data_IF_235551678337
#
_entry.id   IF_235551678337
#
_cell.length_a   1.000
_cell.length_b   1.000
_cell.length_c   1.000
_cell.angle_alpha   90.00
_cell.angle_beta   90.00
_cell.angle_gamma   90.00
#
_symmetry.space_group_name_H-M   'P 1'
#
loop_
_entity.id
_entity.type
_entity.pdbx_description
1 polymer ?
#
# COMPACT_ATOMS: atom_id res chain seq x y z
N UNK A 1 -33.96 9.36 10.46
CA UNK A 1 -32.72 8.86 10.87
C UNK A 1 -32.44 8.32 12.41
N UNK A 2 -32.95 7.45 12.75
CA UNK A 2 -32.82 6.46 14.13
C UNK A 2 -31.30 6.43 14.49
N UNK A 3 -31.40 7.52 15.64
CA UNK A 3 -29.88 7.69 16.06
C UNK A 3 -29.51 5.90 17.04
N UNK A 4 -28.95 5.58 16.88
CA UNK A 4 -28.54 4.12 18.03
C UNK A 4 -28.43 4.48 19.33
N UNK A 5 -28.99 3.85 20.15
CA UNK A 5 -28.55 4.26 21.31
C UNK A 5 -27.08 4.13 22.11
N UNK A 6 -26.40 4.80 22.67
CA UNK A 6 -25.36 4.75 22.94
C UNK A 6 -24.58 3.35 23.88
N UNK A 7 -25.19 2.24 24.15
CA UNK A 7 -24.80 0.82 24.34
C UNK A 7 -24.87 0.28 23.74
N UNK A 8 -26.19 0.64 22.34
CA UNK A 8 -25.75 -0.61 21.34
C UNK A 8 -24.47 -0.21 20.27
N UNK A 9 -24.01 1.20 20.01
CA UNK A 9 -23.27 1.85 19.36
C UNK A 9 -22.07 0.91 19.93
N UNK A 10 -21.55 1.08 21.25
CA UNK A 10 -20.57 0.46 21.79
C UNK A 10 -20.46 -0.83 22.23
N UNK A 11 -21.64 -1.37 22.37
CA UNK A 11 -21.69 -2.65 22.25
C UNK A 11 -21.26 -3.78 20.81
N UNK A 12 -22.31 -2.87 19.70
CA UNK A 12 -21.22 -3.43 18.07
C UNK A 12 -19.92 -2.77 17.57
N UNK A 13 -19.65 -1.87 18.13
CA UNK A 13 -17.80 -1.68 17.85
C UNK A 13 -17.05 -2.09 19.42
N UNK A 14 -17.65 -2.51 20.55
CA UNK A 14 -16.60 -3.59 21.28
C UNK A 14 -16.44 -5.25 20.36
N UNK A 15 -17.87 -5.50 19.99
CA UNK A 15 -17.35 -6.80 19.14
C UNK A 15 -17.07 -7.02 17.79
N UNK A 16 -17.09 -5.93 17.38
CA UNK A 16 -16.23 -6.13 16.00
C UNK A 16 -15.05 -5.59 16.45
N UNK A 17 -14.12 -4.56 17.01
CA UNK A 17 -13.05 -4.46 17.88
C UNK A 17 -12.66 -6.03 18.06
N UNK A 18 -13.07 -6.78 19.03
CA UNK A 18 -13.19 -8.34 19.66
C UNK A 18 -12.28 -9.24 18.62
N UNK A 19 -13.66 -9.36 17.51
CA UNK A 19 -13.82 -10.09 16.16
C UNK A 19 -12.79 -10.22 15.68
N UNK A 20 -12.02 -8.81 14.94
CA UNK A 20 -10.99 -8.25 14.51
C UNK A 20 -9.41 -8.44 15.41
N UNK A 21 -9.23 -8.08 16.75
CA UNK A 21 -8.14 -8.25 17.40
C UNK A 21 -8.03 -9.54 18.11
N UNK A 22 -8.94 -10.33 18.59
CA UNK A 22 -8.92 -11.85 18.92
C UNK A 22 -7.99 -12.71 18.25
N UNK A 23 -8.10 -13.36 16.16
CA UNK A 23 -7.12 -13.99 16.16
C UNK A 23 -5.63 -13.41 15.84
N UNK A 24 -5.47 -11.94 16.12
CA UNK A 24 -4.10 -11.60 16.10
C UNK A 24 -3.40 -11.79 17.51
N UNK A 25 -4.16 -11.45 18.72
CA UNK A 25 -3.53 -11.88 19.83
C UNK A 25 -3.34 -13.12 20.04
N UNK A 26 -4.98 -14.09 19.42
CA UNK A 26 -4.21 -15.51 19.31
C UNK A 26 -2.60 -15.92 19.08
N UNK A 27 -2.89 -15.38 17.55
CA UNK A 27 -1.17 -15.68 17.12
C UNK A 27 -0.15 -15.21 17.91
N UNK A 28 -0.25 -13.98 18.70
CA UNK A 28 0.72 -13.57 19.73
C UNK A 28 0.27 -14.25 20.72
N UNK A 29 -0.76 -15.10 21.31
CA UNK A 29 -0.43 -16.49 22.66
C UNK A 29 0.30 -17.20 21.82
N UNK A 30 0.16 -18.36 20.32
CA UNK A 30 0.51 -18.84 20.55
C UNK A 30 2.06 -19.05 20.03
N UNK A 31 2.61 -17.49 19.70
CA UNK A 31 4.02 -17.54 19.30
C UNK A 31 4.80 -17.93 20.64
N UNK A 32 4.41 -17.64 21.71
CA UNK A 32 4.96 -18.44 23.02
C UNK A 32 4.62 -20.01 23.30
N UNK A 33 4.26 -20.41 22.26
CA UNK A 33 3.77 -22.25 22.41
C UNK A 33 5.24 -22.64 22.05
N UNK A 34 5.96 -23.53 23.30
CA UNK A 34 6.88 -24.89 22.51
C UNK A 34 6.57 -25.80 21.59
N UNK A 35 5.23 -26.21 21.50
CA UNK A 35 4.78 -27.14 20.68
C UNK A 35 5.69 -26.00 18.66
N UNK A 36 5.62 -27.04 18.18
CA UNK A 36 5.89 -26.89 16.38
C UNK A 36 4.28 -27.15 15.71
N UNK A 37 3.45 -27.52 16.99
CA UNK A 37 2.00 -27.56 15.94
C UNK A 37 1.23 -26.33 16.99
N UNK A 38 0.60 -25.43 16.23
CA UNK A 38 -0.17 -24.42 16.91
C UNK A 38 -1.28 -25.20 17.54
N UNK A 39 -1.74 -26.47 17.24
CA UNK A 39 -2.95 -27.13 17.79
C UNK A 39 -2.79 -27.52 19.11
N UNK A 40 -1.54 -27.42 19.87
CA UNK A 40 -0.93 -28.50 20.82
C UNK A 40 -0.16 -27.52 21.88
N UNK A 41 -1.03 -27.24 22.96
CA UNK A 41 -0.20 -26.30 23.86
C UNK A 41 0.40 -27.46 24.67
N UNK A 42 1.83 -27.00 24.37
CA UNK A 42 3.22 -28.22 25.18
C UNK A 42 3.34 -27.11 26.47
N UNK A 43 3.67 -25.85 26.12
CA UNK A 43 4.34 -25.17 27.46
C UNK A 43 4.36 -23.64 27.38
N UNK A 44 4.91 -22.71 27.64
CA UNK A 44 5.51 -21.03 27.52
C UNK A 44 6.83 -21.38 27.27
N UNK A 45 7.23 -20.67 26.05
CA UNK A 45 8.89 -20.62 25.47
C UNK A 45 9.19 -19.43 24.66
N UNK A 46 10.23 -19.05 24.92
CA UNK A 46 10.37 -17.52 24.36
C UNK A 46 11.61 -18.30 23.08
N UNK A 47 11.71 -19.66 23.20
CA UNK A 47 12.55 -20.08 21.86
C UNK A 47 12.35 -20.29 20.44
N UNK A 48 11.15 -19.88 19.97
CA UNK A 48 11.06 -18.98 18.40
C UNK A 48 12.15 -17.75 18.18
N UNK A 49 11.59 -16.95 19.31
CA UNK A 49 12.16 -15.61 19.20
C UNK A 49 13.74 -15.65 19.43
N UNK A 50 14.64 -16.41 20.41
CA UNK A 50 15.95 -16.81 20.33
C UNK A 50 16.41 -17.40 18.69
N UNK A 51 15.52 -18.54 18.36
CA UNK A 51 15.59 -19.20 16.78
C UNK A 51 15.97 -17.94 15.74
N UNK A 52 14.82 -17.17 15.91
CA UNK A 52 14.42 -16.60 15.05
C UNK A 52 16.25 -15.49 15.12
N UNK A 53 16.60 -14.70 16.05
CA UNK A 53 18.13 -14.75 16.01
C UNK A 53 19.42 -15.02 15.32
N UNK A 54 18.96 -16.50 14.97
CA UNK A 54 20.07 -17.42 14.14
C UNK A 54 19.98 -17.75 12.98
N UNK A 55 18.70 -17.16 12.81
CA UNK A 55 17.79 -17.47 11.19
C UNK A 55 18.50 -16.22 10.43
N UNK A 56 19.94 -15.92 9.63
CA UNK A 56 20.15 -14.82 8.62
C UNK A 56 18.92 -14.91 7.59
N UNK A 57 18.53 -15.94 7.06
CA UNK A 57 17.44 -15.85 5.56
C UNK A 57 16.14 -15.25 6.05
N UNK A 58 15.44 -15.53 7.50
CA UNK A 58 14.49 -15.07 8.02
C UNK A 58 14.66 -13.00 8.13
N UNK A 59 15.89 -13.28 8.89
CA UNK A 59 15.89 -11.77 9.19
C UNK A 59 16.46 -10.68 7.91
N UNK A 60 17.59 -11.15 6.86
CA UNK A 60 17.66 -10.79 5.70
C UNK A 60 16.83 -10.41 5.20
N UNK A 61 15.31 -11.32 4.85
CA UNK A 61 14.36 -11.12 4.20
C UNK A 61 13.29 -10.49 4.78
N UNK A 62 13.66 -10.25 6.13
CA UNK A 62 12.69 -9.01 6.97
C UNK A 62 13.47 -7.49 6.47
N UNK A 63 14.59 -7.50 6.22
CA UNK A 63 15.12 -6.32 6.28
C UNK A 63 15.01 -5.91 4.93
N UNK A 64 15.08 -6.93 4.01
CA UNK A 64 15.06 -6.43 2.55
C UNK A 64 13.30 -5.99 2.41
N UNK A 65 12.37 -6.90 2.65
CA UNK A 65 10.57 -5.95 2.96
C UNK A 65 10.73 -4.62 3.20
N UNK A 66 11.58 -4.68 4.63
CA UNK A 66 11.45 -3.37 5.50
C UNK A 66 12.11 -2.15 4.34
N UNK A 67 13.07 -2.51 3.34
CA UNK A 67 13.80 -1.56 2.44
C UNK A 67 12.67 -1.43 1.04
N UNK A 68 12.23 -2.45 0.57
CA UNK A 68 11.19 -2.65 -0.84
C UNK A 68 9.78 -1.49 -0.19
N UNK A 69 9.20 -1.79 1.59
CA UNK A 69 8.40 -1.15 1.61
C UNK A 69 8.61 0.50 1.37
N UNK A 70 9.43 1.13 2.36
CA UNK A 70 10.14 2.16 2.30
C UNK A 70 10.10 3.08 1.35
N UNK A 71 10.92 2.43 0.51
CA UNK A 71 11.19 2.83 -1.05
C UNK A 71 9.95 2.85 -1.80
N UNK A 72 9.13 2.25 -1.54
CA UNK A 72 7.52 1.80 -2.47
C UNK A 72 6.61 2.88 -1.92
N UNK A 73 6.85 3.32 -0.28
CA UNK A 73 6.27 4.44 0.22
C UNK A 73 6.43 5.48 -0.16
N UNK A 74 7.55 6.04 -0.52
CA UNK A 74 8.47 7.33 -0.98
C UNK A 74 7.84 7.04 -2.15
N UNK A 75 8.02 6.04 -2.72
CA UNK A 75 7.76 6.77 -4.32
C UNK A 75 6.33 6.43 -5.01
N UNK A 76 5.61 5.90 -3.99
CA UNK A 76 4.19 6.06 -4.39
C UNK A 76 3.41 7.39 -3.65
N UNK A 77 4.20 7.45 -2.96
CA UNK A 77 3.34 9.23 -2.63
C UNK A 77 3.76 10.00 -3.52
N UNK A 78 5.26 9.85 -3.72
CA UNK A 78 5.62 11.48 -4.79
C UNK A 78 4.62 11.07 -6.20
N UNK A 79 4.70 9.76 -7.11
CA UNK A 79 4.22 9.77 -8.23
C UNK A 79 2.31 10.21 -8.46
N UNK A 80 1.93 9.10 -7.11
CA UNK A 80 0.86 8.88 -7.30
C UNK A 80 0.26 10.41 -6.54
N UNK A 81 0.74 11.16 -6.03
CA UNK A 81 0.49 12.52 -5.17
C UNK A 81 0.06 13.65 -6.91
N UNK A 82 1.37 13.42 -7.86
CA UNK A 82 1.56 14.22 -9.12
C UNK A 82 -0.15 13.77 -9.76
N UNK A 83 -0.20 12.40 -9.82
CA UNK A 83 -1.32 12.12 -10.57
C UNK A 83 -2.89 12.03 -9.78
N UNK A 84 -3.27 11.52 -8.46
CA UNK A 84 -4.63 12.17 -7.83
C UNK A 84 -4.55 13.66 -8.68
N UNK A 85 -3.42 14.79 -8.12
CA UNK A 85 -3.52 15.60 -8.59
C UNK A 85 -4.02 16.34 -10.01
N UNK A 86 -3.68 15.60 -11.06
CA UNK A 86 -4.52 15.61 -12.14
C UNK A 86 -5.37 15.58 -12.64
N UNK A 87 -5.87 13.89 -11.80
CA UNK A 87 -6.96 13.75 -11.81
C UNK A 87 -8.23 14.51 -10.80
N UNK A 88 -7.69 15.31 -10.47
CA UNK A 88 -8.47 16.11 -9.31
C UNK A 88 -8.49 17.88 -9.94
N UNK A 89 -7.65 18.17 -10.56
CA UNK A 89 -7.84 19.58 -11.05
C UNK A 89 -7.55 19.72 -12.69
N UNK A 90 -7.16 19.37 -13.22
CA UNK A 90 -6.61 19.00 -14.52
C UNK A 90 -8.05 19.30 -15.70
N UNK A 91 -9.46 18.65 -15.28
CA UNK A 91 -10.35 18.46 -16.09
C UNK A 91 -10.09 17.24 -16.92
N UNK A 92 -10.90 17.51 -17.54
CA UNK A 92 -10.36 16.76 -19.13
C UNK A 92 -9.71 17.17 -20.29
N UNK A 93 -8.65 16.25 -20.62
CA UNK A 93 -7.61 16.71 -21.66
C UNK A 93 -8.06 15.06 -22.69
N UNK A 94 -7.10 15.72 -23.79
CA UNK A 94 -6.97 14.41 -24.87
C UNK A 94 -5.85 13.28 -24.28
N UNK A 95 -6.97 12.04 -24.50
CA UNK A 95 -6.14 10.71 -23.74
C UNK A 95 -6.42 10.80 -21.78
N UNK A 96 -7.19 11.40 -21.35
CA UNK A 96 -7.83 11.39 -19.90
C UNK A 96 -8.47 9.90 -19.21
N UNK A 97 -8.93 9.55 -20.53
CA UNK A 97 -9.86 8.02 -20.25
C UNK A 97 -8.88 7.20 -20.33
N UNK A 98 -7.92 7.18 -21.06
CA UNK A 98 -6.74 6.19 -21.12
C UNK A 98 -6.25 6.28 -19.83
N UNK A 99 -5.50 7.74 -19.50
CA UNK A 99 -4.88 8.19 -18.16
C UNK A 99 -5.40 7.64 -16.75
N UNK A 100 -7.16 7.58 -16.93
CA UNK A 100 -7.39 7.06 -15.60
C UNK A 100 -7.83 5.51 -15.53
N UNK A 101 -7.84 5.06 -17.19
CA UNK A 101 -7.74 3.85 -16.95
C UNK A 101 -6.38 3.45 -16.91
N UNK A 102 -5.56 3.64 -16.96
CA UNK A 102 -4.00 3.14 -16.47
C UNK A 102 -3.85 3.59 -15.13
N UNK A 103 -4.54 4.84 -14.16
CA UNK A 103 -4.07 4.34 -13.10
C UNK A 103 -5.62 3.40 -12.01
N UNK A 104 -6.24 3.44 -12.50
CA UNK A 104 -7.77 2.47 -12.23
C UNK A 104 -7.30 1.13 -12.63
N UNK A 105 -6.46 0.77 -13.18
CA UNK A 105 -6.18 -0.79 -13.67
C UNK A 105 -5.40 -1.61 -12.35
N UNK A 106 -4.40 -1.28 -11.88
CA UNK A 106 -4.04 -1.84 -10.99
C UNK A 106 -5.02 -2.37 -9.65
N UNK A 107 -6.52 -1.32 -9.81
CA UNK A 107 -7.22 -1.64 -8.63
C UNK A 107 -8.08 -2.54 -8.87
N UNK A 108 -8.42 -3.08 -10.16
CA UNK A 108 -9.35 -4.12 -10.40
C UNK A 108 -8.82 -5.50 -11.02
N UNK A 109 -7.80 -5.36 -11.35
CA UNK A 109 -6.63 -6.58 -11.65
C UNK A 109 -6.34 -7.62 -10.47
N UNK A 110 -6.54 -8.42 -10.85
CA UNK A 110 -6.46 -9.35 -9.15
C UNK A 110 -4.66 -9.48 -9.09
N UNK A 111 -4.28 -9.67 -8.17
CA UNK A 111 -2.92 -9.20 -7.28
C UNK A 111 -2.20 -10.08 -8.42
N UNK A 112 -2.41 -11.49 -8.17
CA UNK A 112 -1.58 -12.71 -8.63
C UNK A 112 -1.43 -12.12 -10.18
N UNK A 113 -2.81 -12.31 -10.85
CA UNK A 113 -2.01 -11.75 -12.49
C UNK A 113 -1.53 -10.68 -12.66
N UNK A 114 -1.92 -9.60 -11.88
CA UNK A 114 -0.61 -8.82 -12.17
C UNK A 114 0.36 -8.71 -11.73
N UNK A 115 1.10 -9.68 -10.45
CA UNK A 115 2.20 -10.40 -10.50
C UNK A 115 3.04 -11.02 -11.54
N UNK A 116 2.14 -12.24 -12.20
CA UNK A 116 2.42 -12.81 -12.89
C UNK A 116 2.71 -12.29 -14.38
N UNK A 117 2.41 -11.40 -14.80
CA UNK A 117 2.02 -10.47 -15.73
C UNK A 117 3.52 -9.37 -15.58
N UNK A 118 4.05 -8.82 -14.40
CA UNK A 118 5.11 -8.16 -14.09
C UNK A 118 6.58 -9.17 -14.66
N UNK A 119 6.22 -10.40 -14.02
CA UNK A 119 7.45 -11.47 -13.78
C UNK A 119 7.35 -11.61 -15.30
N UNK A 120 6.55 -12.11 -16.14
CA UNK A 120 6.82 -11.93 -17.66
C UNK A 120 7.23 -10.80 -18.92
N UNK A 121 6.86 -9.72 -18.18
CA UNK A 121 7.19 -8.56 -18.52
C UNK A 121 8.85 -8.69 -18.52
N UNK A 122 9.30 -8.70 -16.86
CA UNK A 122 10.44 -8.45 -16.56
C UNK A 122 11.39 -9.71 -17.48
N UNK A 123 10.97 -11.01 -17.55
CA UNK A 123 12.22 -12.31 -18.55
C UNK A 123 11.72 -11.14 -20.17
N UNK A 124 10.57 -10.91 -20.36
CA UNK A 124 10.58 -10.57 -22.13
C UNK A 124 11.52 -9.29 -21.82
N UNK A 125 11.69 -8.93 -21.08
CA UNK A 125 12.62 -7.45 -21.20
C UNK A 125 14.08 -7.74 -20.82
N UNK A 126 14.12 -8.86 -20.22
CA UNK A 126 16.21 -9.42 -19.86
C UNK A 126 16.59 -10.41 -21.29
N UNK A 127 15.64 -10.98 -22.38
CA UNK A 127 16.19 -11.24 -23.13
C UNK A 127 15.85 -10.84 -24.57
N UNK A 128 15.21 -9.45 -24.25
CA UNK A 128 14.88 -8.48 -25.14
C UNK A 128 15.98 -7.08 -25.32
N UNK A 129 16.74 -6.71 -24.06
CA UNK A 129 17.51 -5.76 -23.38
C UNK A 129 18.80 -6.08 -22.68
N UNK A 130 18.38 -7.38 -22.28
CA UNK A 130 19.41 -7.75 -20.88
C UNK A 130 18.84 -7.07 -19.83
N UNK A 131 18.14 -6.58 -19.76
CA UNK A 131 17.75 -5.92 -18.19
C UNK A 131 15.90 -6.12 -17.98
N UNK A 132 16.34 -6.59 -16.74
CA UNK A 132 16.79 -6.85 -15.61
C UNK A 132 17.61 -8.26 -15.48
N UNK A 133 18.81 -7.86 -15.05
CA UNK A 133 19.71 -9.31 -15.01
C UNK A 133 19.11 -9.81 -13.60
N UNK A 134 18.23 -11.04 -14.28
CA UNK A 134 17.54 -11.97 -13.10
C UNK A 134 16.22 -11.59 -12.17
N UNK A 135 15.36 -11.79 -11.20
CA UNK A 135 14.87 -11.43 -10.85
C UNK A 135 15.28 -11.07 -9.33
N UNK A 136 14.87 -9.82 -9.13
CA UNK A 136 15.58 -9.29 -7.38
C UNK A 136 15.05 -8.07 -7.07
N UNK A 137 15.52 -7.35 -6.08
CA UNK A 137 15.09 -6.36 -5.55
C UNK A 137 13.99 -5.17 -6.48
N UNK A 138 14.80 -4.84 -7.68
CA UNK A 138 14.30 -3.94 -8.71
C UNK A 138 13.03 -3.78 -8.68
N UNK A 139 12.93 -5.18 -8.92
CA UNK A 139 11.79 -6.07 -9.80
C UNK A 139 10.76 -6.13 -8.69
N UNK A 140 10.58 -6.39 -7.70
CA UNK A 140 10.18 -6.06 -6.70
C UNK A 140 9.47 -4.94 -6.35
N UNK A 141 10.38 -3.97 -6.42
CA UNK A 141 10.13 -2.81 -5.80
C UNK A 141 9.00 -2.14 -6.98
N UNK A 142 9.56 -2.42 -8.23
CA UNK A 142 8.52 -1.63 -9.29
C UNK A 142 7.06 -2.07 -9.36
N UNK A 143 7.19 -3.52 -9.06
CA UNK A 143 5.89 -4.20 -8.32
C UNK A 143 4.79 -3.77 -7.78
N UNK A 144 5.63 -2.90 -6.85
CA UNK A 144 4.81 -2.52 -5.52
C UNK A 144 4.35 -1.50 -5.98
N UNK A 145 5.53 -0.29 -6.66
CA UNK A 145 5.31 0.84 -6.83
C UNK A 145 3.85 0.75 -7.84
N UNK A 146 3.91 0.37 -8.97
CA UNK A 146 3.24 0.30 -9.82
C UNK A 146 1.39 -0.29 -9.06
N UNK A 147 1.38 -0.92 -7.80
CA UNK A 147 0.22 -0.89 -7.89
C UNK A 147 -0.10 -0.21 -6.70
N UNK A 148 1.17 0.46 -5.97
CA UNK A 148 0.66 1.72 -4.73
C UNK A 148 0.14 2.51 -5.22
N UNK A 149 1.11 3.08 -6.44
CA UNK A 149 0.49 4.28 -7.58
C UNK A 149 -0.98 4.52 -7.38
N UNK A 150 -1.42 3.56 -8.02
CA UNK A 150 -3.69 3.21 -8.08
C UNK A 150 -3.57 4.01 -6.86
N UNK A 151 -3.62 3.42 -5.43
CA UNK A 151 -4.16 3.50 -4.14
C UNK A 151 -3.76 5.00 -3.77
N UNK A 152 -2.74 5.48 -3.48
CA UNK A 152 -2.17 6.92 -3.73
C UNK A 152 -3.18 7.72 -4.53
N UNK A 153 -2.94 7.54 -5.48
CA UNK A 153 -3.72 8.55 -6.84
C UNK A 153 -4.91 8.70 -6.59
N UNK A 154 -5.95 8.02 -6.05
CA UNK A 154 -7.45 7.76 -5.70
C UNK A 154 -7.05 8.04 -4.53
N UNK A 155 -7.16 8.48 -3.47
CA UNK A 155 -6.99 8.80 -1.99
C UNK A 155 -6.52 10.44 -2.51
N UNK A 156 -5.59 11.05 -2.94
CA UNK A 156 -5.17 12.10 -3.30
C UNK A 156 -5.83 12.95 -4.03
N UNK A 157 -6.84 12.53 -5.03
CA UNK A 157 -7.73 12.81 -5.94
C UNK A 157 -9.12 13.03 -5.31
N UNK A 158 -9.66 12.30 -4.11
CA UNK A 158 -11.02 12.27 -3.42
C UNK A 158 -10.13 13.89 -2.11
N UNK A 159 -8.86 13.67 -1.63
CA UNK A 159 -9.07 14.86 -0.46
C UNK A 159 -8.61 15.81 -1.66
N UNK A 160 -7.83 16.11 -2.37
CA UNK A 160 -8.00 17.70 -3.41
C UNK A 160 -9.43 18.14 -3.85
N UNK A 161 -10.53 16.94 -4.49
CA UNK A 161 -11.50 17.18 -4.39
C UNK A 161 -12.45 18.15 -3.80
N UNK A 162 -12.02 17.41 -2.54
CA UNK A 162 -12.81 18.05 -1.38
C UNK A 162 -12.61 19.34 -0.84
N UNK A 163 -11.05 19.94 -1.16
CA UNK A 163 -10.65 20.82 -1.28
C UNK A 163 -11.12 22.18 -1.65
N UNK A 164 -11.64 23.55 -0.80
CA UNK A 164 -12.29 24.46 -1.59
C UNK A 164 -11.43 25.18 -2.70
N UNK A 165 -11.94 25.10 -3.84
CA UNK A 165 -11.02 26.00 -4.84
C UNK A 165 -10.07 27.71 -5.09
N UNK A 166 -11.16 28.00 -4.04
CA UNK A 166 -10.91 29.90 -4.07
C UNK A 166 -9.55 29.81 -2.97
N UNK A 167 -9.45 29.03 -2.34
CA UNK A 167 -7.67 29.02 -1.61
C UNK A 167 -6.92 28.94 -2.76
N UNK A 168 -6.84 28.14 -3.96
CA UNK A 168 -5.67 28.32 -5.04
C UNK A 168 -6.20 29.39 -5.67
N UNK A 169 -7.31 29.71 -6.07
CA UNK A 169 -7.42 30.82 -7.00
C UNK A 169 -6.66 32.19 -6.20
N UNK A 170 -7.44 32.13 -4.75
CA UNK A 170 -6.44 33.43 -4.35
C UNK A 170 -5.16 33.52 -3.56
N UNK A 171 -4.25 32.38 -3.90
CA UNK A 171 -3.20 32.28 -3.55
C UNK A 171 -2.49 32.66 -5.15
N UNK A 172 -2.83 32.36 -6.38
CA UNK A 172 -2.48 32.72 -7.67
C UNK A 172 -3.28 34.36 -7.47
N UNK A 173 -3.72 34.99 -7.08
CA UNK A 173 -4.21 36.40 -7.03
C UNK A 173 -3.13 37.01 -6.87
N UNK A 174 -2.58 36.49 -5.34
CA UNK A 174 -1.97 37.39 -4.54
C UNK A 174 -0.04 37.11 -5.14
N UNK A 175 -0.24 36.47 -6.77
CA UNK A 175 1.24 36.58 -7.40
C UNK A 175 1.81 35.53 -6.82
N UNK A 176 1.24 33.99 -6.26
CA UNK A 176 1.75 32.65 -5.95
C UNK A 176 1.70 32.25 -7.63
N UNK A 177 3.06 31.50 -8.11
CA UNK A 177 3.18 30.74 -9.01
C UNK A 177 2.55 29.09 -9.13
N UNK A 178 1.87 28.73 -10.21
CA UNK A 178 1.11 27.41 -10.11
C UNK A 178 1.92 26.16 -9.10
N UNK A 179 3.25 25.92 -8.87
CA UNK A 179 4.36 25.41 -8.42
C UNK A 179 4.22 25.77 -6.67
N UNK A 180 4.07 27.27 -6.14
CA UNK A 180 4.19 27.48 -4.95
C UNK A 180 2.46 27.36 -4.38
N UNK A 181 1.26 27.79 -5.58
CA UNK A 181 0.79 27.12 -4.75
C UNK A 181 -0.12 25.96 -4.57
N UNK A 182 0.72 24.69 -5.51
CA UNK A 182 0.83 23.35 -4.76
C UNK A 182 1.63 22.69 -3.43
N UNK A 183 2.86 23.47 -3.20
CA UNK A 183 3.55 23.17 -2.13
C UNK A 183 3.43 24.11 -1.25
#
# INVERSE_FOLDING_TARGET
MIKPSKPLSTGVLAFGLLFLYIPIISLVVYSFNESKLVTVWSGFSLKWYAALWQDDELLSAAWLSLKIGLLTATASVVIGTWAGFVLARFGRFKGFTLYTGMINAPLVIPEVIQGISLLLLFVALEQMFGWPKGRGMVTIWIGHVMLCVSYVAIIVQSRVKEMNKSLEEAALDLGATPLKVFF
#
